data_IF_982579323001
#
_entry.id   IF_982579323001
#
_cell.length_a   1.000
_cell.length_b   1.000
_cell.length_c   1.000
_cell.angle_alpha   90.00
_cell.angle_beta   90.00
_cell.angle_gamma   90.00
#
_symmetry.space_group_name_H-M   'P 1'
#
loop_
_entity.id
_entity.type
_entity.pdbx_description
1 polymer ?
#
# COMPACT_ATOMS: atom_id res chain seq x y z
N UNK A 1 0.33 4.01 4.60
CA UNK A 1 -0.52 3.24 4.95
C UNK A 1 -0.60 1.79 5.25
N UNK A 2 -0.52 1.00 6.15
CA UNK A 2 -0.31 -0.19 6.78
C UNK A 2 -1.07 -0.95 6.99
N UNK A 3 -1.25 -2.58 7.23
CA UNK A 3 -2.06 -3.22 7.86
C UNK A 3 -1.03 -4.49 8.68
N UNK A 4 -0.91 -4.00 9.40
CA UNK A 4 0.57 -5.21 9.98
C UNK A 4 0.22 -6.24 11.40
N UNK A 5 0.44 -7.21 11.60
CA UNK A 5 0.50 -7.77 13.13
C UNK A 5 1.42 -8.07 13.46
N UNK A 6 2.38 -7.98 12.43
CA UNK A 6 3.84 -9.16 13.33
C UNK A 6 5.45 -8.01 12.44
N UNK A 7 4.88 -7.18 12.15
CA UNK A 7 5.72 -5.85 11.79
C UNK A 7 6.40 -5.95 10.31
N UNK A 8 6.30 -7.12 9.58
CA UNK A 8 6.28 -7.10 8.01
C UNK A 8 6.08 -6.04 7.13
N UNK A 9 4.93 -5.53 7.62
CA UNK A 9 4.22 -4.47 6.28
C UNK A 9 5.26 -3.53 6.74
N UNK A 10 5.25 -3.10 8.07
CA UNK A 10 5.87 -1.87 8.13
C UNK A 10 7.49 -1.60 7.74
N UNK A 11 8.38 -2.87 7.67
CA UNK A 11 9.80 -2.91 7.44
C UNK A 11 9.42 -2.51 6.44
N UNK A 12 8.44 -3.13 5.18
CA UNK A 12 8.21 -3.29 3.91
C UNK A 12 7.88 -1.77 3.63
N UNK A 13 7.24 -1.25 4.46
CA UNK A 13 6.89 0.58 3.75
C UNK A 13 7.99 1.59 4.29
N UNK A 14 8.85 1.23 5.30
CA UNK A 14 10.43 1.76 5.65
C UNK A 14 11.40 1.45 4.67
N UNK A 15 11.53 0.61 4.35
CA UNK A 15 12.15 0.00 2.91
C UNK A 15 11.59 0.97 1.92
N UNK A 16 10.33 1.13 1.31
CA UNK A 16 10.15 1.92 0.24
C UNK A 16 10.30 3.00 0.24
N UNK A 17 9.89 3.81 1.79
CA UNK A 17 10.10 4.97 2.12
C UNK A 17 11.48 5.60 1.60
N UNK A 18 12.62 4.96 1.84
CA UNK A 18 14.04 5.26 1.42
C UNK A 18 14.01 5.41 0.40
N UNK A 19 13.67 5.05 -0.56
CA UNK A 19 13.91 5.33 -1.98
C UNK A 19 13.14 6.74 -2.63
N UNK A 20 12.33 7.13 -1.34
CA UNK A 20 12.14 8.84 -1.60
C UNK A 20 13.33 9.59 -1.21
N UNK A 21 13.27 10.59 -2.28
CA UNK A 21 14.23 11.95 -1.81
C UNK A 21 13.54 12.54 -0.19
N UNK A 22 14.46 13.52 0.32
CA UNK A 22 14.32 13.97 1.43
C UNK A 22 13.20 15.61 1.05
N UNK A 23 12.98 15.39 -0.25
CA UNK A 23 11.90 16.33 -0.23
C UNK A 23 10.94 16.14 -0.31
N UNK A 24 10.20 14.58 -0.40
CA UNK A 24 9.08 14.27 0.04
C UNK A 24 8.80 13.98 1.09
N UNK A 25 7.80 14.50 1.82
CA UNK A 25 7.32 14.00 2.98
C UNK A 25 6.82 12.98 2.84
N UNK A 26 7.14 12.14 3.23
CA UNK A 26 6.47 10.25 3.35
C UNK A 26 6.19 10.23 5.16
N UNK A 27 5.14 9.78 5.07
CA UNK A 27 4.28 9.48 6.49
C UNK A 27 3.90 7.94 6.48
N UNK A 28 4.48 6.82 7.62
CA UNK A 28 4.02 5.83 7.85
C UNK A 28 3.61 5.70 9.22
N UNK A 29 1.92 4.77 8.91
CA UNK A 29 1.15 4.58 9.71
C UNK A 29 0.26 3.38 9.56
N UNK A 30 -0.33 3.17 10.34
CA UNK A 30 -1.14 1.30 10.90
C UNK A 30 -2.75 1.97 10.62
N UNK A 31 -3.30 1.60 9.74
CA UNK A 31 -4.80 1.44 9.84
C UNK A 31 -5.66 1.41 10.85
N UNK A 32 -4.71 0.57 12.33
CA UNK A 32 -5.42 0.53 13.15
C UNK A 32 -5.09 1.55 13.93
N UNK A 33 -4.10 2.79 13.48
CA UNK A 33 -3.70 3.92 14.65
C UNK A 33 -4.39 5.17 14.44
N UNK A 34 -4.32 5.33 12.86
CA UNK A 34 -4.77 6.24 11.96
C UNK A 34 -6.09 6.08 11.68
N UNK A 35 -7.05 6.84 11.83
CA UNK A 35 -8.14 7.08 11.11
C UNK A 35 -8.02 7.91 9.57
N UNK A 36 -8.85 7.13 8.91
CA UNK A 36 -9.54 7.50 7.41
C UNK A 36 -9.78 9.05 7.40
N UNK A 37 -10.27 9.28 9.06
CA UNK A 37 -11.01 10.87 9.05
C UNK A 37 -9.51 12.18 8.96
N UNK A 38 -8.58 11.24 9.95
CA UNK A 38 -7.03 12.33 9.79
C UNK A 38 -6.44 12.35 8.50
N UNK A 39 -6.96 11.12 8.00
CA UNK A 39 -5.68 11.28 6.49
C UNK A 39 -6.45 12.49 5.29
N UNK A 40 -7.92 11.72 5.58
CA UNK A 40 -8.61 12.98 4.61
C UNK A 40 -8.72 14.46 4.84
N UNK A 41 -8.26 14.46 6.22
CA UNK A 41 -8.13 16.39 6.50
C UNK A 41 -6.54 16.65 6.03
N UNK A 42 -5.41 15.75 6.26
CA UNK A 42 -4.17 16.33 5.41
C UNK A 42 -4.00 16.34 4.33
N UNK A 43 -5.23 15.54 3.33
CA UNK A 43 -5.50 15.22 2.02
C UNK A 43 -3.92 15.00 1.28
N UNK A 44 -3.36 14.06 1.08
CA UNK A 44 -2.01 13.67 0.75
C UNK A 44 -2.16 13.48 -0.55
N UNK A 45 -0.49 14.20 -1.43
CA UNK A 45 -0.67 13.25 -2.57
C UNK A 45 -0.93 12.09 -3.40
N UNK A 46 -0.27 11.56 -2.47
CA UNK A 46 0.15 10.12 -2.73
C UNK A 46 -0.56 9.39 -1.60
N UNK A 47 -1.09 7.74 -2.04
CA UNK A 47 -1.57 6.95 -0.89
C UNK A 47 -0.94 5.72 -1.31
N UNK A 48 -0.11 4.79 -0.38
CA UNK A 48 0.43 3.75 -0.57
C UNK A 48 -0.05 2.48 0.46
N UNK A 49 -1.20 1.58 -0.07
CA UNK A 49 -1.53 1.13 0.74
C UNK A 49 -1.48 -0.47 0.80
N UNK A 50 -0.83 -0.63 2.37
CA UNK A 50 -0.28 -1.70 2.46
C UNK A 50 -1.62 -2.54 3.42
N UNK A 51 -1.44 -4.01 3.20
CA UNK A 51 -1.66 -5.24 3.52
C UNK A 51 -0.98 -6.92 3.90
N UNK A 52 -1.28 -7.57 4.24
CA UNK A 52 -1.25 -8.96 4.63
C UNK A 52 -2.26 -10.09 3.64
N UNK A 53 -1.73 -11.19 3.01
CA UNK A 53 -2.83 -12.33 3.09
C UNK A 53 -2.39 -12.87 3.98
N UNK A 54 -3.90 -13.22 4.64
CA UNK A 54 -4.09 -13.92 5.96
C UNK A 54 -5.13 -14.79 6.04
N UNK A 55 -5.31 -15.99 6.53
CA UNK A 55 -6.70 -17.01 6.26
C UNK A 55 -6.97 -16.57 4.86
N UNK A 56 -6.41 -16.64 3.74
CA UNK A 56 -6.95 -16.84 2.19
C UNK A 56 -7.80 -15.60 1.56
N UNK A 57 -6.71 -13.83 2.73
CA UNK A 57 -7.99 -12.54 2.22
C UNK A 57 -6.60 -11.90 2.20
N UNK A 58 -6.79 -11.31 1.27
CA UNK A 58 -5.20 -9.85 0.66
C UNK A 58 -6.41 -8.85 1.96
N UNK A 59 -5.26 -8.43 2.32
CA UNK A 59 -5.32 -6.93 3.17
C UNK A 59 -7.31 -6.71 3.40
N UNK A 60 -7.51 -7.44 4.10
CA UNK A 60 -9.19 -6.90 4.68
C UNK A 60 -9.13 -5.63 5.30
N UNK A 61 -8.43 -5.63 6.61
CA UNK A 61 -8.77 -4.27 7.14
C UNK A 61 -8.37 -2.84 6.07
N UNK A 62 -7.16 -2.86 5.54
CA UNK A 62 -6.76 -2.08 4.71
C UNK A 62 -7.64 -2.08 4.05
N UNK A 63 -8.34 -2.62 2.82
CA UNK A 63 -9.32 -2.43 2.10
C UNK A 63 -10.51 -1.78 2.78
N UNK A 64 -10.97 -2.45 3.61
CA UNK A 64 -12.29 -1.41 4.60
C UNK A 64 -12.17 -0.08 4.94
N UNK A 65 -10.31 0.06 5.46
CA UNK A 65 -10.25 1.77 5.96
C UNK A 65 -9.66 2.85 4.81
N UNK A 66 -9.33 1.87 3.39
CA UNK A 66 -9.74 2.92 2.32
C UNK A 66 -11.23 3.09 1.81
N UNK A 67 -12.13 2.69 1.73
CA UNK A 67 -13.30 2.39 1.51
C UNK A 67 -13.68 3.36 2.50
N UNK A 68 -13.61 3.61 3.42
CA UNK A 68 -13.92 4.71 4.74
C UNK A 68 -13.30 6.12 3.81
N UNK A 69 -11.79 5.91 3.96
CA UNK A 69 -11.69 7.20 3.06
C UNK A 69 -12.27 7.23 2.19
N UNK A 70 -12.44 6.91 0.98
CA UNK A 70 -12.94 7.01 -0.01
C UNK A 70 -14.33 8.20 0.35
N UNK A 71 -15.25 7.37 0.99
CA UNK A 71 -16.09 7.85 1.15
C UNK A 71 -16.51 9.55 2.41
N UNK A 72 -15.49 9.70 2.75
CA UNK A 72 -15.08 11.17 3.67
C UNK A 72 -14.56 11.99 2.28
N UNK A 73 -13.73 11.45 1.35
CA UNK A 73 -13.28 12.33 0.34
C UNK A 73 -14.47 12.66 -0.56
N UNK A 74 -15.24 12.01 -0.78
CA UNK A 74 -16.50 12.12 -1.45
C UNK A 74 -17.40 13.27 -1.27
N UNK A 75 -17.49 13.74 0.55
CA UNK A 75 -18.34 14.57 1.32
C UNK A 75 -17.93 15.29 0.93
N UNK A 76 -16.27 15.58 1.19
CA UNK A 76 -15.57 17.01 0.85
C UNK A 76 -15.13 17.41 -0.35
N UNK A 77 -15.42 16.45 -1.58
CA UNK A 77 -14.91 16.83 -2.70
C UNK A 77 -13.28 16.97 -2.96
N UNK A 78 -12.72 16.27 -2.23
CA UNK A 78 -11.38 16.11 -2.13
C UNK A 78 -10.55 14.78 -2.24
N UNK A 79 -9.58 14.90 -3.46
CA UNK A 79 -8.99 13.61 -4.16
C UNK A 79 -7.68 13.86 -3.98
N UNK A 80 -6.88 12.43 -4.29
CA UNK A 80 -5.34 11.75 -3.93
C UNK A 80 -5.18 11.80 -5.36
N UNK A 81 -3.95 12.12 -5.42
CA UNK A 81 -3.63 12.20 -7.17
C UNK A 81 -3.61 10.93 -7.68
N UNK A 82 -2.52 10.31 -6.41
CA UNK A 82 -2.02 8.79 -7.10
C UNK A 82 -2.27 7.78 -6.25
N UNK A 83 -2.36 6.66 -6.43
CA UNK A 83 -2.25 5.62 -5.78
C UNK A 83 -1.38 4.19 -5.66
N UNK A 84 -1.48 3.28 -5.28
CA UNK A 84 -0.71 2.39 -5.36
C UNK A 84 -0.66 1.08 -3.77
N UNK A 85 -0.31 0.21 -3.85
CA UNK A 85 -0.30 -0.81 -2.50
C UNK A 85 0.74 -1.79 -2.96
N UNK A 86 0.31 -2.55 -1.65
CA UNK A 86 1.67 -4.12 -1.33
C UNK A 86 0.58 -4.96 -0.19
N UNK A 87 0.75 -5.92 -0.95
CA UNK A 87 0.65 -7.27 0.24
C UNK A 87 1.95 -8.42 0.93
N UNK A 88 2.21 -8.76 2.16
CA UNK A 88 2.91 -9.38 2.21
C UNK A 88 2.33 -10.84 2.26
N UNK A 89 3.05 -11.91 2.35
CA UNK A 89 2.52 -13.03 2.27
C UNK A 89 3.38 -14.06 2.53
N UNK A 90 3.14 -15.46 3.25
CA UNK A 90 4.17 -16.27 3.32
C UNK A 90 3.69 -17.82 2.26
N UNK A 91 2.32 -17.80 1.63
CA UNK A 91 2.74 -18.94 0.21
C UNK A 91 3.14 -18.24 -0.58
N UNK A 92 3.63 -19.39 -1.59
CA UNK A 92 4.38 -19.37 -2.74
C UNK A 92 4.11 -18.26 -3.94
N UNK A 93 4.77 -17.87 -4.13
CA UNK A 93 4.40 -15.73 -5.27
C UNK A 93 3.96 -16.47 -6.36
N UNK A 94 4.20 -17.50 -7.11
CA UNK A 94 3.04 -18.07 -7.99
C UNK A 94 1.31 -18.34 -7.34
N UNK A 95 1.36 -18.59 -6.08
CA UNK A 95 -0.53 -18.62 -5.94
C UNK A 95 -0.66 -17.30 -5.53
N UNK A 96 -0.30 -16.02 -5.88
CA UNK A 96 -0.19 -14.75 -4.76
C UNK A 96 -1.30 -13.52 -5.79
N UNK A 97 -1.03 -14.01 -7.45
CA UNK A 97 -1.73 -13.47 -8.11
C UNK A 97 -2.93 -12.64 -8.32
N UNK A 98 -4.06 -13.81 -7.42
CA UNK A 98 -5.48 -13.50 -7.93
C UNK A 98 -5.70 -12.64 -6.43
N UNK A 99 -4.82 -12.35 -5.08
CA UNK A 99 -5.36 -11.65 -4.29
C UNK A 99 -4.42 -10.26 -4.95
N UNK A 100 -3.40 -10.05 -5.31
CA UNK A 100 -2.48 -8.96 -5.96
C UNK A 100 -3.74 -8.59 -6.58
N UNK A 101 -3.98 -9.10 -7.86
CA UNK A 101 -5.29 -8.64 -8.72
C UNK A 101 -6.35 -7.94 -8.22
N UNK A 102 -7.06 -8.45 -7.13
CA UNK A 102 -8.24 -8.04 -6.48
C UNK A 102 -8.27 -7.18 -5.38
N UNK A 103 -6.99 -6.75 -4.67
CA UNK A 103 -6.23 -6.01 -4.52
C UNK A 103 -6.15 -4.48 -5.05
N UNK A 104 -5.54 -4.77 -6.17
CA UNK A 104 -5.58 -3.62 -7.19
C UNK A 104 -7.22 -3.31 -7.61
N UNK A 105 -7.51 -3.95 -8.23
CA UNK A 105 -9.19 -3.80 -7.82
C UNK A 105 -9.82 -2.74 -7.14
N UNK A 106 -9.34 -3.08 -5.77
CA UNK A 106 -9.99 -2.26 -4.83
C UNK A 106 -9.66 -1.41 -4.32
N UNK A 107 -8.11 -0.96 -5.02
CA UNK A 107 -7.55 0.39 -4.84
C UNK A 107 -8.33 1.31 -6.18
N UNK A 108 -8.63 0.92 -7.46
CA UNK A 108 -9.56 1.12 -8.49
C UNK A 108 -10.72 1.54 -8.53
N UNK A 109 -11.51 0.80 -7.53
CA UNK A 109 -12.95 1.34 -7.18
C UNK A 109 -12.78 2.63 -5.87
N UNK A 110 -11.81 2.98 -5.32
CA UNK A 110 -11.70 4.24 -4.90
C UNK A 110 -11.70 5.22 -5.54
N UNK A 111 -12.87 6.10 -6.28
CA UNK A 111 -13.20 6.97 -6.84
C UNK A 111 -12.21 8.32 -6.83
N UNK A 112 -12.06 8.71 -5.38
CA UNK A 112 -11.36 9.73 -4.89
C UNK A 112 -10.05 9.72 -4.98
N UNK A 113 -9.21 8.59 -5.28
CA UNK A 113 -7.51 7.82 -6.18
C UNK A 113 -7.56 8.48 -7.39
N UNK A 114 -7.36 9.67 -8.22
CA UNK A 114 -7.44 9.75 -9.69
C UNK A 114 -7.01 8.84 -10.43
N UNK A 115 -5.58 8.23 -9.95
CA UNK A 115 -4.44 7.75 -10.87
C UNK A 115 -4.25 6.50 -9.78
N UNK A 116 -4.26 5.17 -10.21
CA UNK A 116 -3.66 4.11 -9.79
C UNK A 116 -2.27 3.33 -10.51
N UNK A 117 -1.71 2.99 -9.56
CA UNK A 117 -0.27 2.46 -10.86
C UNK A 117 -0.43 0.91 -10.87
N UNK A 118 -0.63 0.86 -11.84
CA UNK A 118 -1.08 -0.55 -12.58
C UNK A 118 -0.49 -2.21 -12.20
N UNK A 119 0.56 -2.02 -11.15
CA UNK A 119 1.54 -2.99 -10.49
C UNK A 119 1.21 -2.67 -9.24
N UNK A 120 0.73 -4.02 -8.49
CA UNK A 120 0.96 -4.20 -7.35
C UNK A 120 2.35 -4.88 -6.41
N UNK A 121 3.30 -4.28 -5.39
CA UNK A 121 4.10 -5.03 -4.77
C UNK A 121 3.37 -6.38 -4.20
N UNK A 122 3.95 -7.46 -4.21
CA UNK A 122 3.98 -8.89 -3.09
C UNK A 122 5.22 -9.29 -2.92
N UNK A 123 5.52 -9.51 -1.29
CA UNK A 123 6.42 -9.22 -1.02
C UNK A 123 6.47 -11.28 0.22
N UNK A 124 6.76 -12.10 -0.37
CA UNK A 124 6.93 -13.28 0.39
C UNK A 124 7.65 -13.06 1.79
N UNK A 125 7.15 -13.56 2.98
CA UNK A 125 7.89 -14.06 4.63
C UNK A 125 8.37 -15.08 4.56
N UNK A 126 8.93 -15.37 5.03
CA UNK A 126 9.35 -17.05 5.46
C UNK A 126 8.47 -17.88 6.75
N UNK A 127 7.66 -16.78 6.86
CA UNK A 127 6.59 -17.50 8.17
C UNK A 127 6.01 -16.49 8.63
N UNK A 128 4.84 -16.55 9.13
CA UNK A 128 4.16 -15.16 9.49
C UNK A 128 4.67 -13.84 10.09
N UNK A 129 5.56 -14.46 11.33
CA UNK A 129 6.32 -13.29 11.64
C UNK A 129 7.75 -13.06 11.04
N UNK A 130 7.71 -13.63 9.86
CA UNK A 130 9.05 -12.77 8.80
C UNK A 130 9.91 -13.66 9.13
N UNK A 131 11.26 -13.57 8.82
CA UNK A 131 11.59 -12.09 8.15
C UNK A 131 11.28 -12.41 6.47
N UNK A 132 11.18 -11.06 6.32
CA UNK A 132 11.00 -11.21 4.52
C UNK A 132 12.67 -11.87 3.85
N UNK A 133 12.28 -12.20 2.35
CA UNK A 133 13.32 -13.06 1.97
C UNK A 133 13.81 -11.65 1.82
N UNK A 134 15.19 -11.63 1.76
CA UNK A 134 16.53 -10.72 1.16
C UNK A 134 16.15 -9.91 -0.79
N UNK A 135 15.50 -10.78 -1.56
CA UNK A 135 15.28 -10.76 -2.61
C UNK A 135 14.19 -9.93 -3.02
N UNK A 136 13.28 -10.32 -1.97
CA UNK A 136 11.76 -9.37 -2.02
C UNK A 136 12.40 -8.30 -1.46
N UNK A 137 13.01 -7.56 -0.94
CA UNK A 137 13.51 -6.57 -0.15
C UNK A 137 13.89 -5.53 -1.78
N UNK A 138 15.05 -5.86 -2.58
CA UNK A 138 15.62 -5.91 -3.60
C UNK A 138 14.59 -5.53 -4.48
N UNK A 139 13.40 -6.36 -4.55
CA UNK A 139 12.47 -6.37 -5.29
C UNK A 139 11.30 -5.36 -5.42
N UNK A 140 11.11 -4.70 -4.06
CA UNK A 140 10.29 -3.52 -3.56
C UNK A 140 11.10 -2.54 -4.08
N UNK A 141 12.74 -2.08 -3.14
CA UNK A 141 13.12 -1.33 -4.23
C UNK A 141 13.30 -1.12 -6.12
N UNK A 142 12.98 -1.95 -6.60
CA UNK A 142 13.12 -1.81 -7.95
C UNK A 142 11.83 -1.22 -8.45
N UNK A 143 10.58 -1.95 -7.11
CA UNK A 143 9.38 -1.85 -7.98
C UNK A 143 8.77 0.28 -7.05
N UNK A 144 9.00 0.44 -6.16
CA UNK A 144 9.01 1.63 -5.67
C UNK A 144 9.72 2.51 -6.68
N UNK A 145 10.97 2.97 -7.51
CA UNK A 145 11.83 3.26 -8.23
C UNK A 145 10.99 3.90 -9.43
N UNK A 146 10.30 2.69 -10.20
CA UNK A 146 9.52 2.68 -11.01
C UNK A 146 8.33 3.74 -10.72
N UNK A 147 7.48 3.19 -9.50
CA UNK A 147 6.32 4.01 -8.99
C UNK A 147 6.56 5.56 -9.11
N UNK A 148 7.79 5.77 -8.93
CA UNK A 148 8.27 6.89 -8.75
C UNK A 148 8.15 7.78 -9.47
N UNK A 149 9.01 6.93 -10.25
CA UNK A 149 9.28 7.73 -12.12
C UNK A 149 7.77 8.34 -12.76
N UNK A 150 6.78 7.48 -12.24
CA UNK A 150 5.74 7.37 -12.95
C UNK A 150 4.84 8.75 -12.20
N UNK A 151 4.96 8.89 -11.30
CA UNK A 151 4.44 9.83 -10.38
C UNK A 151 4.93 11.35 -10.79
N UNK A 152 6.41 11.84 -11.16
CA UNK A 152 6.88 12.41 -11.46
C UNK A 152 6.04 13.54 -12.46
N UNK A 153 6.01 14.68 -12.60
CA UNK A 153 5.55 15.28 -13.98
C UNK A 153 6.48 15.47 -15.17
N UNK A 154 6.32 15.49 -15.95
CA UNK A 154 7.20 15.36 -17.12
C UNK A 154 7.73 16.51 -17.30
#
# INVERSE_FOLDING_TARGET
>A
MTDTRYGNGRLLAEALKKEFSNEIDVNIADVKEVSPERIAEDVPNVIILGGAIRMFRGGPKSKRWLKKLNKILEKSGNKLQYGTGFLTHAMPTDKVQGYAQRYLNKLGEASMVENIYSELLTAQVKASKGPIFPEEMEKAGVYIKGFIDWIKPD
#
